data_IF_201889574389
#
_entry.id   IF_201889574389
#
_cell.length_a   1.000
_cell.length_b   1.000
_cell.length_c   1.000
_cell.angle_alpha   90.00
_cell.angle_beta   90.00
_cell.angle_gamma   90.00
#
_symmetry.space_group_name_H-M   'P 1'
#
loop_
_entity.id
_entity.type
_entity.pdbx_description
1 polymer ?
#
# COMPACT_ATOMS: atom_id res chain seq x y z
N UNK A 1 -0.95 19.61 5.74
CA UNK A 1 0.09 18.98 5.36
C UNK A 1 -0.80 17.32 5.04
N UNK A 2 -0.74 17.42 3.47
CA UNK A 2 -1.80 16.38 3.12
C UNK A 2 -0.85 14.58 3.68
N UNK A 3 -1.47 13.51 4.23
CA UNK A 3 -0.74 12.99 3.90
C UNK A 3 -0.58 11.74 2.97
N UNK A 4 0.71 10.93 2.65
CA UNK A 4 0.77 10.03 2.06
C UNK A 4 1.13 9.00 2.26
N UNK A 5 0.29 8.28 1.62
CA UNK A 5 0.00 6.48 1.75
C UNK A 5 1.30 5.67 0.82
N UNK A 6 1.21 4.95 1.31
CA UNK A 6 2.55 3.55 0.91
C UNK A 6 1.42 2.70 0.07
N UNK A 7 1.12 2.34 -1.49
CA UNK A 7 1.16 1.31 -2.41
C UNK A 7 1.96 0.45 -2.59
N UNK A 8 1.63 -0.42 -3.01
CA UNK A 8 2.21 -1.67 -4.24
C UNK A 8 1.16 -1.73 -5.32
N UNK A 9 2.29 -1.48 -6.66
CA UNK A 9 1.88 -1.98 -7.40
C UNK A 9 1.64 -3.26 -7.80
N UNK A 10 -0.06 -3.72 -7.90
CA UNK A 10 -0.01 -5.32 -8.34
C UNK A 10 0.34 -6.05 -9.86
N UNK A 11 0.86 -5.01 -10.48
CA UNK A 11 1.33 -5.53 -11.73
C UNK A 11 2.78 -5.41 -11.35
N UNK A 12 4.07 -4.21 -11.40
CA UNK A 12 5.14 -4.16 -11.32
C UNK A 12 5.82 -4.62 -9.79
N UNK A 13 5.07 -4.30 -9.54
CA UNK A 13 5.51 -4.27 -7.30
C UNK A 13 6.44 -3.35 -7.42
N UNK A 14 6.22 -1.64 -7.68
CA UNK A 14 6.90 -0.17 -7.48
C UNK A 14 6.13 -0.53 -6.36
N UNK A 15 6.96 -0.05 -5.02
CA UNK A 15 6.03 0.91 -4.34
C UNK A 15 5.70 2.14 -4.71
N UNK A 16 4.76 2.96 -4.64
CA UNK A 16 4.62 4.59 -5.00
C UNK A 16 3.54 5.31 -3.57
N UNK A 17 3.75 6.27 -3.47
CA UNK A 17 3.11 7.33 -2.32
C UNK A 17 2.37 7.83 -2.84
N UNK A 18 1.08 8.10 -2.40
CA UNK A 18 -0.12 8.75 -3.05
C UNK A 18 -0.53 9.58 -2.14
N UNK A 19 -1.01 11.21 -2.45
CA UNK A 19 -1.93 12.17 -1.41
C UNK A 19 -3.21 11.66 -1.73
N UNK A 20 -3.56 11.10 -0.18
CA UNK A 20 -4.95 10.44 0.00
C UNK A 20 -6.23 11.26 -1.00
N UNK A 21 -5.99 12.60 -0.87
CA UNK A 21 -6.98 13.79 -1.42
C UNK A 21 -6.90 14.01 -2.74
N UNK A 22 -5.88 13.61 -3.57
CA UNK A 22 -6.02 13.46 -5.00
C UNK A 22 -6.80 12.51 -5.25
N UNK A 23 -7.53 12.62 -6.70
CA UNK A 23 -7.62 11.61 -7.19
C UNK A 23 -6.94 11.33 -8.11
N UNK A 24 -7.10 10.16 -8.33
CA UNK A 24 -6.56 9.06 -9.47
C UNK A 24 -5.43 8.52 -9.83
N UNK A 25 -4.99 7.10 -9.25
CA UNK A 25 -3.67 6.82 -9.15
C UNK A 25 -3.08 5.86 -10.38
N UNK A 26 -2.16 5.85 -10.56
CA UNK A 26 -1.45 5.16 -12.19
C UNK A 26 0.16 4.80 -11.40
N UNK A 27 0.42 3.97 -11.43
CA UNK A 27 1.80 3.15 -11.74
C UNK A 27 2.59 4.43 -12.59
N UNK A 28 3.48 5.36 -11.65
CA UNK A 28 4.99 5.38 -12.68
C UNK A 28 5.51 4.49 -13.77
N UNK A 29 5.44 3.31 -13.21
CA UNK A 29 6.66 2.81 -14.21
C UNK A 29 5.87 1.32 -15.02
N UNK A 30 4.84 1.49 -14.67
CA UNK A 30 3.63 0.32 -16.00
C UNK A 30 2.92 1.07 -16.25
N UNK A 31 2.04 2.45 -15.38
CA UNK A 31 0.58 2.34 -16.16
C UNK A 31 -0.44 1.67 -15.52
N UNK A 32 -0.41 0.89 -14.29
CA UNK A 32 -1.46 0.00 -14.01
C UNK A 32 -2.03 1.04 -12.42
N UNK A 33 -3.06 0.72 -12.44
CA UNK A 33 -3.84 1.57 -11.88
C UNK A 33 -4.20 0.61 -10.90
N UNK A 34 -4.19 -0.64 -10.63
CA UNK A 34 -4.77 -1.84 -9.32
C UNK A 34 -3.15 -1.39 -8.30
N UNK A 35 -3.44 -1.57 -7.16
CA UNK A 35 -2.56 -1.14 -5.88
C UNK A 35 -2.95 -2.28 -4.74
N UNK A 36 -1.98 -2.17 -3.40
CA UNK A 36 -2.57 -3.15 -2.74
C UNK A 36 -1.43 -2.14 -1.29
N UNK A 37 -2.37 -2.26 -0.53
CA UNK A 37 -1.94 -1.63 0.96
C UNK A 37 -0.94 -2.51 1.29
N UNK A 38 0.68 -1.97 2.17
CA UNK A 38 0.90 -2.54 2.39
C UNK A 38 0.39 -2.89 3.85
N UNK A 39 0.94 -4.49 4.17
CA UNK A 39 0.66 -4.83 5.50
C UNK A 39 1.74 -4.33 6.57
N UNK A 40 1.32 -3.57 7.70
CA UNK A 40 2.23 -3.14 8.41
C UNK A 40 3.03 -4.02 9.06
N UNK A 41 4.09 -4.10 8.74
CA UNK A 41 5.62 -4.55 10.16
C UNK A 41 5.21 -5.32 11.53
N UNK A 42 5.04 -6.54 12.01
CA UNK A 42 4.71 -6.79 13.50
C UNK A 42 4.95 -5.71 14.42
N UNK A 43 5.98 -4.52 14.09
CA UNK A 43 6.16 -3.47 15.54
C UNK A 43 5.07 -2.78 15.81
N UNK A 44 3.19 -2.77 15.12
CA UNK A 44 2.60 -1.88 15.19
C UNK A 44 1.36 -2.60 14.98
N UNK A 45 1.32 -3.73 15.70
CA UNK A 45 -0.30 -4.76 15.42
C UNK A 45 -0.11 -5.14 16.50
N UNK A 46 -1.28 -4.53 17.47
CA UNK A 46 -2.20 -6.08 18.42
C UNK A 46 -1.70 -6.74 17.75
N UNK A 47 -1.20 -8.04 18.27
CA UNK A 47 -1.03 -9.56 17.71
C UNK A 47 -2.18 -10.04 18.06
N UNK A 48 -2.75 -10.42 16.70
CA UNK A 48 -3.85 -11.53 16.69
C UNK A 48 -2.70 -12.97 16.29
N UNK A 49 -3.08 -13.56 17.24
CA UNK A 49 -2.15 -15.08 17.43
C UNK A 49 -3.12 -15.77 16.35
N UNK A 50 -2.47 -15.97 15.45
CA UNK A 50 -3.27 -17.28 14.93
C UNK A 50 -3.00 -18.44 15.45
N UNK A 51 -3.81 -19.12 15.70
CA UNK A 51 -4.43 -20.28 16.38
C UNK A 51 -3.81 -21.09 15.77
N UNK A 52 -2.47 -21.72 15.52
CA UNK A 52 -2.45 -23.12 14.43
C UNK A 52 -3.22 -24.14 15.00
N UNK A 53 -3.96 -24.50 13.56
CA UNK A 53 -4.94 -25.90 14.11
C UNK A 53 -4.09 -26.99 14.12
#
# INVERSE_FOLDING_TARGET
MSELVDYKCALCGTHESFDRERNGIHCSHCGCKIFMKLRRSSGDRKKKTLKAV
#
